data_IF_853043868315
#
_entry.id   IF_853043868315
#
_cell.length_a   1.000
_cell.length_b   1.000
_cell.length_c   1.000
_cell.angle_alpha   90.00
_cell.angle_beta   90.00
_cell.angle_gamma   90.00
#
_symmetry.space_group_name_H-M   'P 1'
#
loop_
_entity.id
_entity.type
_entity.pdbx_description
1 polymer ?
#
# COMPACT_ATOMS: atom_id res chain seq x y z
N UNK A 1 -13.65 -3.10 2.08
CA UNK A 1 -12.79 -3.78 2.74
C UNK A 1 -11.95 -3.18 1.21
N UNK A 2 -11.14 -2.58 0.73
CA UNK A 2 -10.20 -2.58 -0.45
C UNK A 2 -9.55 -3.87 -0.83
N UNK A 3 -9.03 -3.99 -1.62
CA UNK A 3 -7.96 -4.93 -1.86
C UNK A 3 -7.16 -4.30 -2.91
N UNK A 4 -5.74 -4.90 -2.59
CA UNK A 4 -4.53 -4.50 -3.64
C UNK A 4 -4.13 -6.00 -3.89
N UNK A 5 -4.30 -5.76 -4.95
CA UNK A 5 -4.05 -7.52 -6.08
C UNK A 5 -3.28 -7.43 -6.88
N UNK A 6 -2.00 -6.80 -6.63
CA UNK A 6 -0.76 -6.77 -7.67
C UNK A 6 -0.34 -8.68 -7.23
N UNK A 7 -0.02 -8.53 -8.83
CA UNK A 7 0.37 -10.25 -9.03
C UNK A 7 1.91 -10.29 -8.78
N UNK A 8 2.32 -11.67 -8.48
CA UNK A 8 3.92 -11.61 -8.52
C UNK A 8 4.27 -11.56 -10.41
N UNK A 9 4.92 -10.45 -10.07
CA UNK A 9 5.31 -9.96 -11.53
C UNK A 9 6.32 -8.83 -11.75
N UNK A 10 6.79 -8.66 -12.78
CA UNK A 10 7.88 -6.95 -12.86
C UNK A 10 6.89 -6.26 -12.37
N UNK A 11 5.81 -5.84 -12.83
CA UNK A 11 4.59 -4.91 -12.34
C UNK A 11 4.45 -4.65 -10.98
N UNK A 12 3.74 -5.89 -10.43
CA UNK A 12 3.73 -5.86 -9.11
C UNK A 12 5.08 -5.13 -8.45
N UNK A 13 5.76 -5.54 -8.54
CA UNK A 13 7.40 -5.78 -7.87
C UNK A 13 7.84 -4.40 -7.88
N UNK A 14 7.52 -3.40 -9.28
CA UNK A 14 8.00 -2.06 -8.77
C UNK A 14 7.13 -1.40 -8.98
N UNK A 15 5.24 -1.27 -9.08
CA UNK A 15 5.29 -0.09 -9.03
C UNK A 15 4.47 0.01 -7.91
N UNK A 16 4.16 1.84 -7.27
CA UNK A 16 3.69 1.92 -6.35
C UNK A 16 1.59 1.81 -6.21
N UNK A 17 1.12 0.64 -5.52
CA UNK A 17 0.01 1.42 -6.07
C UNK A 17 -0.90 2.17 -5.44
N UNK A 18 -1.60 2.89 -6.05
CA UNK A 18 -1.80 4.36 -5.14
C UNK A 18 -3.33 3.95 -5.05
N UNK A 19 -3.76 3.27 -5.31
CA UNK A 19 -5.06 2.51 -4.63
C UNK A 19 -4.75 2.50 -3.33
N UNK A 20 -4.22 2.30 -3.14
CA UNK A 20 -3.55 1.96 -1.60
C UNK A 20 -3.52 2.96 -0.56
N UNK A 21 -2.98 3.92 -1.21
CA UNK A 21 -3.22 5.73 -0.36
C UNK A 21 -4.40 6.19 -0.14
N UNK A 22 -5.32 5.77 -1.81
CA UNK A 22 -6.67 6.22 -2.27
C UNK A 22 -7.15 5.55 -0.89
N UNK A 23 -7.28 4.41 -0.27
CA UNK A 23 -8.13 3.51 0.05
C UNK A 23 -7.78 3.85 1.80
N UNK A 24 -6.67 4.02 2.18
CA UNK A 24 -6.36 4.01 3.70
C UNK A 24 -6.85 5.70 3.59
N UNK A 25 -6.14 6.85 2.78
CA UNK A 25 -7.07 7.94 3.18
C UNK A 25 -8.05 8.32 3.28
N UNK A 26 -9.24 7.56 2.48
CA UNK A 26 -11.01 7.48 3.14
C UNK A 26 -10.93 6.31 4.29
N UNK A 27 -9.98 5.89 4.77
CA UNK A 27 -10.23 5.35 6.33
C UNK A 27 -11.23 3.48 5.77
N UNK A 28 -10.71 3.36 4.57
CA UNK A 28 -10.74 1.90 4.54
C UNK A 28 -9.91 1.09 4.76
N UNK A 29 -10.53 -0.33 5.60
CA UNK A 29 -9.96 -1.27 5.93
C UNK A 29 -8.99 -1.84 4.40
N UNK A 30 -7.93 -2.31 4.66
CA UNK A 30 -7.16 -2.41 3.78
C UNK A 30 -7.15 -4.13 3.20
N UNK A 31 -6.80 -5.05 2.37
CA UNK A 31 -5.87 -6.39 2.06
C UNK A 31 -4.86 -5.98 0.61
N UNK A 32 -3.51 -6.52 1.24
CA UNK A 32 -3.13 -6.43 -0.12
C UNK A 32 -1.95 -7.60 -0.15
N UNK A 33 -1.77 -7.55 -1.65
CA UNK A 33 -0.82 -9.15 -2.13
C UNK A 33 0.61 -8.28 -1.68
N UNK A 34 1.42 -9.20 -1.27
CA UNK A 34 2.40 -9.17 -0.50
C UNK A 34 3.64 -8.99 -1.91
N UNK A 35 3.81 -8.25 -2.30
CA UNK A 35 4.58 -7.21 -3.65
C UNK A 35 5.52 -6.41 -3.73
N UNK A 36 6.13 -6.32 -3.64
CA UNK A 36 7.04 -4.86 -3.90
C UNK A 36 6.94 -3.82 -2.91
N UNK A 37 6.46 -2.91 -3.03
CA UNK A 37 6.18 -1.74 -2.05
C UNK A 37 5.35 -2.24 -0.97
N UNK A 38 4.51 -3.06 -1.02
CA UNK A 38 3.55 -3.39 0.09
C UNK A 38 4.24 -4.17 1.20
N UNK A 39 5.27 -4.73 0.41
CA UNK A 39 5.56 -5.49 1.80
C UNK A 39 6.56 -4.39 2.81
N UNK A 40 6.96 -3.51 2.74
CA UNK A 40 7.85 -2.29 3.37
C UNK A 40 6.50 -1.59 4.03
N UNK A 41 5.18 -0.98 3.24
CA UNK A 41 4.32 -0.43 3.74
C UNK A 41 3.75 -0.84 4.95
N UNK A 42 3.85 -2.18 5.00
CA UNK A 42 2.49 -3.34 5.58
C UNK A 42 3.68 -4.06 6.65
N UNK A 43 4.85 -4.03 6.95
CA UNK A 43 5.87 -4.67 7.93
C UNK A 43 5.28 -4.42 8.78
N UNK A 44 4.81 -4.07 9.54
CA UNK A 44 4.23 -3.72 11.14
C UNK A 44 2.67 -4.17 11.40
N UNK A 45 2.17 -4.60 9.79
CA UNK A 45 0.31 -5.10 9.89
C UNK A 45 0.66 -5.91 9.08
N UNK A 46 1.55 -7.41 8.83
CA UNK A 46 1.59 -8.11 8.19
C UNK A 46 0.28 -9.32 7.89
N UNK A 47 -0.99 -9.23 9.12
CA UNK A 47 -2.08 -9.65 9.04
C UNK A 47 -3.33 -9.22 7.90
N UNK A 48 -2.54 -7.77 7.18
CA UNK A 48 -3.09 -6.96 5.80
C UNK A 48 -2.72 -7.86 4.53
N UNK A 49 -1.67 -8.22 4.88
CA UNK A 49 -0.78 -9.08 3.84
C UNK A 49 -1.46 -10.37 3.29
N UNK A 50 -1.25 -10.58 1.89
CA UNK A 50 -1.79 -12.20 1.54
C UNK A 50 -0.69 -12.53 0.73
N UNK A 51 -0.30 -13.28 0.38
CA UNK A 51 0.23 -14.32 -0.53
C UNK A 51 0.03 -14.14 -1.37
N UNK A 52 0.45 -13.76 -3.28
CA UNK A 52 -0.29 -13.50 -4.65
C UNK A 52 -0.76 -15.14 -4.88
N UNK A 53 -1.43 -14.70 -5.86
CA UNK A 53 -2.35 -16.11 -6.56
C UNK A 53 -2.65 -17.48 -5.64
N UNK A 54 -2.16 -17.01 -3.72
CA UNK A 54 -3.39 -18.22 -3.03
C UNK A 54 -4.40 -17.81 -2.28
N UNK A 55 -5.51 -17.99 -3.46
CA UNK A 55 -6.59 -17.70 -2.45
C UNK A 55 -7.12 -17.74 -1.38
N UNK A 56 -6.65 -18.94 -0.72
CA UNK A 56 -7.24 -19.34 0.51
C UNK A 56 -6.70 -18.57 1.36
N UNK A 57 -5.59 -17.90 1.38
CA UNK A 57 -4.74 -16.86 1.72
C UNK A 57 -5.32 -15.19 1.95
N UNK A 58 -5.63 -15.02 0.57
CA UNK A 58 -6.87 -13.72 0.33
C UNK A 58 -7.68 -13.97 1.16
N UNK A 59 -8.45 -15.10 0.90
CA UNK A 59 -10.18 -15.26 1.99
C UNK A 59 -9.51 -15.14 3.86
N UNK A 60 -8.77 -15.71 4.28
CA UNK A 60 -7.89 -15.02 5.57
C UNK A 60 -8.13 -14.39 5.92
N UNK A 61 -7.09 -13.52 4.65
CA UNK A 61 -6.82 -11.58 5.05
C UNK A 61 -8.40 -11.29 5.57
N UNK A 62 -9.15 -10.97 4.10
CA UNK A 62 -10.63 -10.84 4.08
C UNK A 62 -11.14 -11.07 5.35
N UNK A 63 -11.20 -11.81 5.64
CA UNK A 63 -11.79 -12.41 6.91
C UNK A 63 -11.86 -11.83 8.05
N UNK A 64 -10.41 -11.84 8.34
CA UNK A 64 -9.74 -10.98 9.14
C UNK A 64 -10.32 -9.27 9.98
N UNK A 65 -9.87 -8.91 8.18
CA UNK A 65 -10.74 -7.49 8.63
C UNK A 65 -12.25 -7.64 8.52
N UNK A 66 -12.71 -7.78 8.01
CA UNK A 66 -14.67 -8.08 7.90
C UNK A 66 -14.55 -8.33 9.58
N UNK A 67 -13.96 -9.44 10.33
CA UNK A 67 -14.24 -9.62 11.67
C UNK A 67 -13.83 -8.71 12.57
N UNK A 68 -12.54 -7.67 12.19
CA UNK A 68 -12.21 -6.40 12.90
C UNK A 68 -12.17 -5.08 12.15
N UNK A 69 -12.57 -4.89 11.43
CA UNK A 69 -12.75 -3.23 10.89
C UNK A 69 -11.74 -2.51 11.30
N UNK A 70 -10.48 -2.60 11.01
CA UNK A 70 -9.33 -1.41 11.29
C UNK A 70 -8.65 -0.70 9.95
N UNK A 71 -9.32 0.66 10.25
CA UNK A 71 -8.45 1.73 9.25
C UNK A 71 -6.95 1.80 9.62
N UNK A 72 -5.92 1.55 8.33
CA UNK A 72 -4.42 1.58 9.03
C UNK A 72 -3.85 3.14 9.36
N UNK A 73 -3.43 3.03 10.31
CA UNK A 73 -2.79 4.66 11.21
C UNK A 73 -1.63 4.47 10.14
N UNK A 74 -1.92 4.74 8.88
CA UNK A 74 -0.85 5.36 8.33
C UNK A 74 -0.80 7.18 7.86
N UNK A 75 -0.19 8.13 7.75
CA UNK A 75 -0.47 8.95 7.03
C UNK A 75 -0.44 9.20 5.45
N UNK A 76 -1.26 9.56 4.43
CA UNK A 76 -0.76 9.40 3.67
C UNK A 76 -0.18 10.74 3.07
N UNK A 77 0.55 10.95 2.34
CA UNK A 77 0.87 12.43 2.01
C UNK A 77 0.11 12.91 0.99
N UNK A 78 -0.10 14.33 1.25
CA UNK A 78 -1.23 15.29 0.07
C UNK A 78 -0.19 15.44 -1.09
N UNK A 79 -1.07 15.34 -2.11
CA UNK A 79 -0.01 16.15 -3.27
C UNK A 79 0.64 17.41 -2.85
N UNK A 80 0.55 18.23 -2.42
CA UNK A 80 1.43 19.55 -1.89
C UNK A 80 2.95 18.67 -1.19
N UNK A 81 2.22 17.58 -0.43
CA UNK A 81 3.58 17.22 0.25
C UNK A 81 4.76 16.61 -0.70
N UNK A 82 4.12 15.88 -1.54
CA UNK A 82 4.86 15.32 -2.91
C UNK A 82 5.36 16.07 -3.88
N UNK A 83 4.69 16.70 -3.98
CA UNK A 83 5.01 18.15 -4.41
C UNK A 83 6.38 19.05 -4.46
N UNK A 84 6.59 19.19 -3.21
CA UNK A 84 7.41 19.67 -2.29
C UNK A 84 8.76 18.95 -2.10
N UNK A 85 8.59 17.69 -2.26
CA UNK A 85 9.43 16.50 -2.22
C UNK A 85 10.24 16.75 -3.63
N UNK A 86 9.82 16.38 -4.32
CA UNK A 86 10.31 16.83 -6.21
C UNK A 86 10.69 17.92 -6.50
N UNK A 87 10.04 19.01 -5.60
CA UNK A 87 10.88 20.46 -5.91
C UNK A 87 12.30 20.86 -5.39
N UNK A 88 12.64 19.79 -3.94
CA UNK A 88 13.47 19.80 -3.06
C UNK A 88 14.58 18.86 -3.79
N UNK A 89 13.81 18.11 -4.62
CA UNK A 89 15.38 17.12 -5.02
C UNK A 89 15.88 17.70 -6.31
N UNK A 90 14.78 18.31 -7.01
CA UNK A 90 15.31 18.98 -8.40
C UNK A 90 16.29 20.22 -8.27
N UNK A 91 15.60 21.52 -7.18
CA UNK A 91 16.85 22.18 -6.23
C UNK A 91 18.43 21.26 -5.75
N UNK A 92 18.36 19.86 -5.48
CA UNK A 92 19.40 19.61 -5.18
C UNK A 92 20.23 18.95 -6.00
N UNK A 93 19.67 18.84 -6.93
CA UNK A 93 20.31 18.25 -8.31
C UNK A 93 21.44 19.70 -9.39
N UNK A 94 19.89 20.60 -9.20
CA UNK A 94 20.57 21.28 -9.76
C UNK A 94 21.58 22.30 -8.73
N UNK A 95 21.86 22.15 -7.82
CA UNK A 95 23.34 22.91 -7.21
C UNK A 95 24.72 21.86 -7.36
N UNK A 96 24.17 21.41 -8.20
CA UNK A 96 25.60 20.08 -8.42
C UNK A 96 26.10 20.62 -10.20
#
# INVERSE_FOLDING_TARGET
>A
IAVICNRESAFGKYCFPQKFYESVACGLPIVAAATGSMLELLKDKPENLFEPENVDNLVAALRRQIAKPFPLPLEVPSWLTIGGHLQDFFQTCAKK
#
